data_IF_188713412476
#
_entry.id   IF_188713412476
#
_cell.length_a   1.000
_cell.length_b   1.000
_cell.length_c   1.000
_cell.angle_alpha   90.00
_cell.angle_beta   90.00
_cell.angle_gamma   90.00
#
_symmetry.space_group_name_H-M   'P 1'
#
loop_
_entity.id
_entity.type
_entity.pdbx_description
1 polymer ?
#
# COMPACT_ATOMS: atom_id res chain seq x y z
N UNK A 1 51.39 18.30 -31.38
CA UNK A 1 50.60 18.87 -30.22
C UNK A 1 51.00 18.36 -28.76
N UNK A 2 51.69 18.11 -27.69
CA UNK A 2 52.07 17.55 -26.52
C UNK A 2 51.24 17.61 -25.32
N UNK A 3 50.50 16.97 -25.15
CA UNK A 3 48.98 16.48 -24.46
C UNK A 3 49.78 16.53 -22.51
N UNK A 4 49.89 17.69 -21.71
CA UNK A 4 50.83 17.40 -20.96
C UNK A 4 49.69 16.65 -19.91
N UNK A 5 49.25 15.39 -19.63
CA UNK A 5 48.93 14.79 -18.49
C UNK A 5 49.14 15.38 -16.93
N UNK A 6 48.40 15.97 -16.50
CA UNK A 6 48.56 16.25 -15.43
C UNK A 6 48.23 15.25 -14.19
N UNK A 7 49.51 14.26 -13.67
CA UNK A 7 49.11 12.72 -12.83
C UNK A 7 48.50 13.68 -11.60
N UNK A 8 47.79 12.97 -10.71
CA UNK A 8 47.00 13.27 -9.55
C UNK A 8 48.28 13.08 -8.51
N UNK A 9 48.61 14.58 -7.53
CA UNK A 9 49.49 13.94 -6.53
C UNK A 9 48.68 12.53 -5.42
N UNK A 10 49.64 11.94 -4.79
CA UNK A 10 49.37 10.84 -3.91
C UNK A 10 48.92 11.34 -2.66
N UNK A 11 49.29 12.39 -2.31
CA UNK A 11 48.78 13.89 -1.38
C UNK A 11 47.26 13.73 -1.41
N UNK A 12 47.23 13.93 -2.82
CA UNK A 12 46.12 14.86 -3.37
C UNK A 12 44.93 13.64 -2.88
N UNK A 13 44.85 12.75 -3.08
CA UNK A 13 44.31 11.74 -2.65
C UNK A 13 43.99 11.23 -1.20
N UNK A 14 45.12 11.15 -0.99
CA UNK A 14 44.85 10.94 0.40
C UNK A 14 44.27 12.01 1.54
N UNK A 15 44.05 12.95 0.96
CA UNK A 15 43.58 14.08 1.40
C UNK A 15 41.69 13.99 1.47
N UNK A 16 41.52 14.32 -0.27
CA UNK A 16 40.31 13.71 -0.40
C UNK A 16 39.75 12.74 0.23
N UNK A 17 40.50 11.49 0.28
CA UNK A 17 40.08 10.74 1.36
C UNK A 17 39.71 10.82 2.65
N UNK A 18 40.75 11.27 3.10
CA UNK A 18 40.72 12.02 4.66
C UNK A 18 39.08 12.38 4.91
N UNK A 19 38.84 13.62 3.94
CA UNK A 19 37.57 14.70 4.13
C UNK A 19 36.40 13.82 3.64
N UNK A 20 36.06 12.78 2.70
CA UNK A 20 35.09 11.31 2.41
C UNK A 20 35.22 10.73 3.70
N UNK A 21 36.06 10.32 4.46
CA UNK A 21 35.13 9.66 5.57
C UNK A 21 35.27 10.94 6.62
N UNK A 22 35.51 11.46 6.87
CA UNK A 22 35.19 12.66 7.83
C UNK A 22 33.73 12.70 7.46
N UNK A 23 33.19 13.26 6.41
CA UNK A 23 31.94 13.28 6.02
C UNK A 23 30.95 11.75 6.48
N UNK A 24 31.72 10.86 6.01
CA UNK A 24 30.78 9.68 6.15
C UNK A 24 30.23 9.56 7.72
N UNK A 25 31.00 9.97 8.77
CA UNK A 25 30.89 9.64 9.99
C UNK A 25 30.03 10.93 10.58
N UNK A 26 29.97 12.06 9.94
CA UNK A 26 29.42 12.79 10.63
C UNK A 26 27.76 12.62 9.75
N UNK A 27 27.20 11.75 9.30
CA UNK A 27 25.74 11.32 8.23
C UNK A 27 25.38 10.34 9.13
N UNK A 28 26.07 9.66 9.69
CA UNK A 28 25.25 8.16 10.66
C UNK A 28 24.80 8.25 11.88
N UNK A 29 24.42 8.90 13.03
CA UNK A 29 24.41 8.92 13.88
C UNK A 29 22.67 9.11 13.90
N UNK A 30 21.95 9.97 13.24
CA UNK A 30 20.63 10.78 13.49
C UNK A 30 19.91 10.17 11.99
N UNK A 31 20.48 9.26 11.32
CA UNK A 31 19.40 8.37 10.36
C UNK A 31 18.47 7.21 11.06
N UNK A 32 18.98 6.99 11.64
CA UNK A 32 18.51 5.10 12.61
C UNK A 32 17.29 5.84 13.53
N UNK A 33 17.40 6.55 14.06
CA UNK A 33 15.66 7.06 15.20
C UNK A 33 14.91 7.32 14.56
N UNK A 34 14.72 8.08 13.22
CA UNK A 34 13.42 8.14 12.24
C UNK A 34 12.74 7.41 11.48
N UNK A 35 13.82 6.00 11.02
CA UNK A 35 13.58 5.25 10.11
C UNK A 35 11.69 4.62 10.67
N UNK A 36 11.84 4.24 11.71
CA UNK A 36 10.87 3.24 12.38
C UNK A 36 9.19 3.74 11.84
N UNK A 37 8.91 4.72 12.60
CA UNK A 37 7.55 5.81 12.64
C UNK A 37 7.45 6.20 10.87
N UNK A 38 8.12 6.86 10.23
CA UNK A 38 8.25 6.85 8.97
C UNK A 38 8.12 5.36 7.97
N UNK A 39 9.02 4.50 7.82
CA UNK A 39 8.28 3.42 7.69
C UNK A 39 7.29 2.64 7.78
N UNK A 40 6.68 3.04 8.68
CA UNK A 40 5.37 2.48 9.08
C UNK A 40 4.18 3.08 8.01
N UNK A 41 4.58 4.38 8.48
CA UNK A 41 3.44 5.44 7.56
C UNK A 41 3.75 5.26 6.29
N UNK A 42 4.78 4.80 5.41
CA UNK A 42 4.95 4.40 3.98
C UNK A 42 4.23 3.25 3.79
N UNK A 43 4.58 2.22 4.67
CA UNK A 43 4.22 1.29 4.26
C UNK A 43 2.84 0.62 4.58
N UNK A 44 1.95 1.35 5.45
CA UNK A 44 0.65 2.06 5.24
C UNK A 44 0.07 2.39 4.02
N UNK A 45 0.93 3.91 3.43
CA UNK A 45 0.45 4.10 3.09
C UNK A 45 0.67 3.19 1.39
N UNK A 46 1.63 2.61 1.13
CA UNK A 46 1.57 1.61 -0.08
C UNK A 46 0.70 0.68 0.07
N UNK A 47 0.04 -0.07 1.37
CA UNK A 47 -1.01 -0.73 1.18
C UNK A 47 -2.02 -0.17 0.85
N UNK A 48 -2.74 1.03 1.36
CA UNK A 48 -3.26 1.73 1.10
C UNK A 48 -3.83 2.17 -0.44
N UNK A 49 -2.90 2.21 -0.97
CA UNK A 49 -2.60 2.41 -2.41
C UNK A 49 -3.14 1.50 -3.48
N UNK A 50 -1.93 0.30 -2.78
CA UNK A 50 -2.37 -0.96 -3.26
C UNK A 50 -3.59 -1.65 -3.21
N UNK A 51 -4.40 -1.16 -2.69
CA UNK A 51 -5.64 -1.88 -2.36
C UNK A 51 -6.82 -0.99 -3.21
N UNK A 52 -6.73 0.32 -3.27
CA UNK A 52 -6.84 1.46 -4.23
C UNK A 52 -7.26 0.77 -5.73
N UNK A 53 -6.05 0.34 -5.67
CA UNK A 53 -5.56 -0.03 -7.37
C UNK A 53 -6.26 -0.85 -7.71
N UNK A 54 -6.50 -2.18 -6.54
CA UNK A 54 -7.22 -3.56 -6.79
C UNK A 54 -8.83 -2.90 -7.13
N UNK A 55 -9.16 -2.20 -6.09
CA UNK A 55 -10.42 -1.73 -6.40
C UNK A 55 -10.75 -0.94 -7.77
N UNK A 56 -10.28 -0.32 -8.70
CA UNK A 56 -9.87 0.60 -9.43
C UNK A 56 -10.19 -0.37 -10.66
N UNK A 57 -8.92 -1.32 -10.89
CA UNK A 57 -8.71 -2.42 -11.49
C UNK A 57 -9.47 -3.32 -12.13
N UNK A 58 -10.48 -3.86 -10.75
CA UNK A 58 -11.60 -4.51 -10.83
C UNK A 58 -12.69 -3.96 -11.44
N UNK A 59 -13.22 -2.54 -10.81
CA UNK A 59 -14.19 -2.35 -11.57
C UNK A 59 -13.81 -1.94 -12.56
N UNK A 60 -13.01 -1.16 -13.15
CA UNK A 60 -12.48 -1.02 -14.75
C UNK A 60 -12.80 -2.08 -15.82
N UNK A 61 -11.96 -3.23 -15.30
CA UNK A 61 -12.35 -4.67 -16.08
C UNK A 61 -14.28 -4.93 -15.74
N UNK A 62 -14.69 -4.80 -14.94
CA UNK A 62 -15.94 -5.10 -14.85
C UNK A 62 -16.33 -4.37 -16.29
N UNK A 63 -16.61 -3.27 -16.06
CA UNK A 63 -17.01 -2.21 -17.38
C UNK A 63 -16.55 -2.68 -18.73
N UNK A 64 -15.51 -2.59 -18.84
CA UNK A 64 -14.55 -2.97 -20.26
C UNK A 64 -14.68 -4.30 -20.90
N UNK A 65 -15.04 -5.46 -20.09
CA UNK A 65 -15.65 -7.11 -20.37
C UNK A 65 -17.33 -7.00 -20.31
N UNK A 66 -17.42 -6.27 -19.77
CA UNK A 66 -19.26 -6.46 -19.73
C UNK A 66 -19.74 -7.48 -18.82
N UNK A 67 -18.85 -7.95 -18.30
CA UNK A 67 -18.97 -9.07 -17.05
C UNK A 67 -18.80 -8.50 -15.60
N UNK A 68 -19.06 -9.35 -14.61
CA UNK A 68 -18.97 -8.99 -13.39
C UNK A 68 -17.73 -9.63 -13.35
N UNK A 69 -16.98 -9.02 -12.25
CA UNK A 69 -15.79 -8.82 -11.66
C UNK A 69 -15.26 -9.10 -9.94
N UNK A 70 -15.02 -9.97 -9.44
CA UNK A 70 -14.66 -10.29 -7.88
C UNK A 70 -12.99 -9.69 -7.76
N UNK A 71 -13.38 -8.70 -6.82
CA UNK A 71 -12.52 -8.29 -5.90
C UNK A 71 -12.18 -9.04 -4.45
N UNK A 72 -11.82 -10.25 -4.37
CA UNK A 72 -11.65 -11.39 -3.29
C UNK A 72 -10.29 -10.86 -2.55
N UNK A 73 -10.49 -10.79 -0.86
CA UNK A 73 -9.45 -10.89 0.33
C UNK A 73 -8.45 -12.22 0.48
N UNK A 74 -7.33 -12.16 0.09
CA UNK A 74 -6.81 -13.57 1.00
C UNK A 74 -6.66 -14.35 -0.53
N UNK A 75 -6.13 -15.42 -0.31
CA UNK A 75 -5.86 -16.32 -1.52
C UNK A 75 -7.26 -17.27 -1.31
N UNK A 76 -7.29 -17.32 -2.93
CA UNK A 76 -8.64 -18.41 -3.30
C UNK A 76 -10.10 -17.79 -3.11
N UNK A 77 -9.94 -16.47 -2.37
CA UNK A 77 -11.45 -15.92 -1.82
C UNK A 77 -11.67 -16.23 -0.24
N UNK A 78 -10.51 -16.26 0.41
CA UNK A 78 -10.93 -17.15 1.94
C UNK A 78 -11.30 -15.80 2.76
N UNK A 79 -11.02 -14.50 2.45
CA UNK A 79 -12.03 -13.63 2.78
C UNK A 79 -10.72 -12.62 4.14
N UNK A 80 -9.54 -13.59 3.99
CA UNK A 80 -8.53 -13.00 4.77
C UNK A 80 -8.03 -11.65 4.08
N UNK A 81 -8.32 -10.47 3.84
CA UNK A 81 -8.06 -9.66 3.40
C UNK A 81 -6.43 -8.87 3.98
N UNK A 82 -5.92 -8.81 5.44
CA UNK A 82 -4.70 -8.63 5.57
C UNK A 82 -3.41 -9.44 4.76
N UNK A 83 -3.83 -11.13 4.12
CA UNK A 83 -2.96 -11.44 3.18
C UNK A 83 -2.89 -10.87 2.26
N UNK A 84 -3.70 -9.75 0.88
CA UNK A 84 -3.67 -8.95 0.23
C UNK A 84 -5.29 -9.25 -0.19
N UNK A 85 -4.98 -9.28 -1.73
CA UNK A 85 -6.63 -9.02 -2.69
C UNK A 85 -6.05 -9.83 -4.05
N UNK A 86 -7.04 -10.38 -4.57
CA UNK A 86 -7.34 -11.16 -5.63
C UNK A 86 -8.35 -10.58 -6.86
N UNK A 87 -8.45 -10.49 -7.72
CA UNK A 87 -9.24 -10.41 -8.87
C UNK A 87 -9.57 -11.63 -9.67
N UNK A 88 -10.81 -11.75 -10.13
CA UNK A 88 -11.38 -13.16 -10.25
C UNK A 88 -12.54 -12.39 -11.41
N UNK A 89 -12.15 -13.26 -12.42
CA UNK A 89 -13.85 -13.28 -13.47
C UNK A 89 -13.63 -14.67 -13.64
N UNK A 90 -15.06 -14.77 -13.66
CA UNK A 90 -15.76 -16.63 -14.43
C UNK A 90 -14.90 -17.29 -13.57
N UNK A 91 -14.36 -17.07 -12.34
CA UNK A 91 -13.70 -17.46 -10.92
C UNK A 91 -12.20 -18.19 -11.55
N UNK A 92 -11.86 -17.27 -12.83
CA UNK A 92 -10.62 -16.81 -13.30
C UNK A 92 -9.77 -16.34 -11.92
N UNK A 93 -8.57 -16.95 -12.08
CA UNK A 93 -7.50 -15.51 -11.65
C UNK A 93 -6.96 -14.48 -12.40
N UNK A 94 -7.21 -13.29 -12.75
CA UNK A 94 -6.35 -12.67 -13.16
C UNK A 94 -5.55 -11.65 -12.74
N UNK A 95 -5.65 -11.26 -11.30
CA UNK A 95 -4.35 -10.62 -10.76
C UNK A 95 -4.38 -10.78 -9.19
N UNK A 96 -3.73 -10.79 -8.61
CA UNK A 96 -3.26 -10.62 -7.35
C UNK A 96 -2.34 -9.62 -6.97
N UNK A 97 -2.39 -9.55 -5.52
CA UNK A 97 -1.36 -8.70 -4.79
C UNK A 97 -1.23 -9.31 -3.31
N UNK A 98 -0.10 -9.31 -2.90
CA UNK A 98 0.02 -9.58 -1.28
C UNK A 98 0.91 -8.30 -0.37
N UNK A 99 -0.32 -7.99 0.55
CA UNK A 99 0.61 -7.63 1.46
C UNK A 99 1.51 -8.16 2.65
N UNK A 100 2.33 -7.03 2.91
CA UNK A 100 3.34 -7.70 4.43
C UNK A 100 2.70 -7.97 5.14
N UNK A 101 3.37 -9.01 5.70
CA UNK A 101 2.84 -9.44 7.11
C UNK A 101 2.35 -8.43 8.27
N UNK A 102 3.24 -7.57 7.96
CA UNK A 102 2.88 -6.37 9.25
C UNK A 102 1.76 -5.94 9.46
N UNK A 103 0.92 -5.50 8.13
CA UNK A 103 -0.56 -4.89 7.36
C UNK A 103 -1.77 -5.71 7.88
N UNK A 104 -2.43 -5.24 8.72
CA UNK A 104 -3.80 -5.63 9.18
C UNK A 104 -4.93 -5.22 8.43
N UNK A 105 -5.83 -5.79 7.53
CA UNK A 105 -7.04 -5.35 6.59
C UNK A 105 -8.18 -6.04 6.70
N UNK A 106 -8.97 -5.15 7.59
CA UNK A 106 -10.32 -5.62 8.00
C UNK A 106 -11.29 -4.77 6.84
N UNK A 107 -12.09 -5.61 6.99
CA UNK A 107 -13.52 -5.29 5.89
C UNK A 107 -14.84 -5.36 6.31
N UNK A 108 -15.00 -3.81 7.35
CA UNK A 108 -16.53 -3.88 7.78
C UNK A 108 -17.00 -3.20 6.58
N UNK A 109 -18.13 -4.12 6.00
CA UNK A 109 -19.29 -3.86 5.29
C UNK A 109 -20.41 -4.80 5.16
N UNK A 110 -21.51 -4.02 4.37
CA UNK A 110 -22.85 -4.40 3.60
C UNK A 110 -22.68 -5.36 2.66
N UNK A 111 -23.20 -6.57 2.40
CA UNK A 111 -23.36 -7.64 3.62
C UNK A 111 -22.70 -8.03 4.37
N UNK A 112 -22.54 -8.13 5.43
CA UNK A 112 -21.50 -8.81 6.24
C UNK A 112 -20.68 -10.18 5.86
N UNK A 113 -21.61 -10.67 5.40
CA UNK A 113 -21.16 -12.28 5.01
C UNK A 113 -20.03 -12.46 3.67
N UNK A 114 -20.56 -10.93 2.92
CA UNK A 114 -19.53 -11.36 1.75
C UNK A 114 -17.96 -11.36 2.00
N UNK A 115 -17.07 -12.30 1.52
CA UNK A 115 -15.41 -12.36 1.61
C UNK A 115 -15.19 -12.21 0.26
N UNK A 116 -15.59 -10.96 -0.86
CA UNK A 116 -15.60 -10.15 -1.92
C UNK A 116 -15.98 -8.80 -1.86
N UNK A 117 -15.98 -8.35 -2.95
CA UNK A 117 -16.64 -6.65 -3.76
C UNK A 117 -17.22 -7.45 -4.81
N UNK A 118 -17.99 -7.41 -5.27
CA UNK A 118 -18.50 -7.79 -6.91
C UNK A 118 -18.59 -5.88 -7.14
N UNK A 119 -17.93 -6.33 -8.51
CA UNK A 119 -18.26 -5.00 -9.58
C UNK A 119 -19.24 -5.88 -10.65
N UNK A 120 -20.46 -4.67 -10.89
CA UNK A 120 -20.95 -5.39 -12.13
C UNK A 120 -20.81 -4.19 -13.38
N UNK A 121 -21.39 -4.75 -14.44
CA UNK A 121 -20.66 -4.54 -15.81
C UNK A 121 -21.41 -3.05 -15.74
N UNK A 122 -22.26 -2.50 -14.87
CA UNK A 122 -22.22 -1.02 -15.16
C UNK A 122 -21.33 -0.03 -14.12
N UNK A 123 -20.32 -0.67 -13.33
CA UNK A 123 -19.22 -0.21 -12.69
C UNK A 123 -20.07 -0.17 -11.35
N UNK A 124 -20.93 -0.66 -10.74
CA UNK A 124 -21.54 -0.37 -9.10
C UNK A 124 -21.29 -1.69 -8.34
N UNK A 125 -20.55 -1.41 -7.06
CA UNK A 125 -20.45 -2.23 -6.02
C UNK A 125 -21.20 -3.37 -5.98
N UNK A 126 -22.32 -3.91 -6.58
CA UNK A 126 -23.56 -5.04 -6.41
C UNK A 126 -24.26 -4.68 -5.31
N UNK A 127 -24.29 -3.76 -4.65
CA UNK A 127 -24.95 -3.62 -3.58
C UNK A 127 -24.07 -3.52 -2.51
N UNK A 128 -23.01 -3.41 -2.43
CA UNK A 128 -22.47 -3.22 -1.13
C UNK A 128 -21.62 -2.17 -1.22
N UNK A 129 -21.24 -2.00 0.35
CA UNK A 129 -20.71 -0.36 0.80
C UNK A 129 -20.32 -1.04 2.28
N UNK A 130 -18.92 -0.12 2.52
CA UNK A 130 -18.34 -0.20 3.97
C UNK A 130 -17.24 0.54 3.77
N UNK A 131 -15.88 0.36 4.74
CA UNK A 131 -14.76 0.68 4.90
C UNK A 131 -13.82 -0.47 5.36
N UNK A 132 -13.30 -0.77 4.25
CA UNK A 132 -11.57 -1.20 4.79
C UNK A 132 -10.94 -0.14 5.47
N UNK A 133 -10.51 -1.11 6.73
CA UNK A 133 -9.65 -0.24 7.60
C UNK A 133 -8.07 -1.39 7.48
N UNK A 134 -7.25 -0.60 7.17
CA UNK A 134 -5.57 -1.07 6.87
C UNK A 134 -4.99 -0.14 8.29
N UNK A 135 -3.93 -1.42 9.09
CA UNK A 135 -3.43 -1.44 10.16
C UNK A 135 -2.01 -1.39 10.14
N UNK A 136 -1.22 -0.65 11.02
CA UNK A 136 0.30 -0.95 10.96
C UNK A 136 0.22 -0.46 12.71
N UNK A 137 0.91 -1.33 13.32
CA UNK A 137 1.34 -0.92 15.03
C UNK A 137 0.15 -0.26 15.55
N UNK A 138 0.26 1.76 15.59
CA UNK A 138 -0.88 2.47 16.17
C UNK A 138 -1.04 3.57 15.05
N UNK A 139 -1.14 3.13 14.21
CA UNK A 139 -1.00 3.86 12.83
C UNK A 139 -2.29 3.78 11.99
N UNK A 140 -3.55 3.88 11.13
CA UNK A 140 -4.49 3.46 10.59
C UNK A 140 -4.69 4.22 9.57
N UNK A 141 -5.04 3.25 8.64
CA UNK A 141 -5.88 4.44 7.40
C UNK A 141 -6.89 3.70 6.78
N UNK A 142 -8.11 4.42 5.87
CA UNK A 142 -9.53 3.97 5.85
C UNK A 142 -9.72 3.90 4.28
N UNK A 143 -10.22 2.98 3.52
CA UNK A 143 -10.55 3.00 1.92
C UNK A 143 -12.10 2.58 2.40
N UNK A 144 -12.70 3.69 1.51
CA UNK A 144 -14.52 3.94 1.86
C UNK A 144 -14.93 3.40 0.50
N UNK A 145 -15.81 2.56 0.61
CA UNK A 145 -16.46 2.13 -0.55
C UNK A 145 -18.15 2.26 -0.62
N UNK A 146 -18.80 2.81 -1.79
CA UNK A 146 -20.12 3.24 -1.79
C UNK A 146 -20.53 2.07 -2.63
N UNK A 147 -21.96 2.08 -2.97
CA UNK A 147 -22.75 1.23 -3.98
C UNK A 147 -22.80 1.75 -5.17
N UNK A 148 -22.13 3.06 -5.59
CA UNK A 148 -22.17 3.14 -6.70
C UNK A 148 -20.26 3.06 -7.40
N UNK A 149 -19.84 2.05 -6.58
CA UNK A 149 -18.43 1.46 -6.54
C UNK A 149 -17.58 2.32 -6.48
N UNK A 150 -17.96 3.93 -6.54
CA UNK A 150 -16.83 4.83 -6.18
C UNK A 150 -16.22 4.32 -4.62
N UNK A 151 -14.69 4.71 -4.74
CA UNK A 151 -14.33 4.76 -3.12
C UNK A 151 -13.06 5.91 -2.74
N UNK A 152 -12.91 6.21 -1.50
CA UNK A 152 -12.16 7.38 -1.07
C UNK A 152 -10.99 6.61 0.01
N UNK A 153 -10.25 7.60 0.50
CA UNK A 153 -8.83 7.15 1.22
C UNK A 153 -9.05 8.08 1.79
N UNK A 154 -9.51 8.04 3.32
CA UNK A 154 -8.99 8.93 4.21
C UNK A 154 -7.12 9.02 4.83
N UNK A 155 -7.02 9.97 5.11
CA UNK A 155 -5.41 10.33 5.34
C UNK A 155 -5.31 9.34 6.81
N UNK A 156 -3.82 9.11 6.95
CA UNK A 156 -3.58 8.05 7.92
C UNK A 156 -3.36 8.50 9.35
N UNK A 157 -4.17 8.09 10.16
CA UNK A 157 -4.24 8.92 11.32
C UNK A 157 -3.74 7.90 12.53
N UNK A 158 -3.34 8.03 13.67
CA UNK A 158 -3.30 7.64 14.69
C UNK A 158 -4.27 7.67 15.97
N UNK A 159 -4.16 5.98 16.32
CA UNK A 159 -5.17 5.00 17.15
C UNK A 159 -5.32 6.05 18.11
N UNK A 160 -4.25 6.93 18.79
CA UNK A 160 -4.55 7.46 19.63
C UNK A 160 -5.32 8.70 19.96
N UNK A 161 -5.62 9.23 18.52
CA UNK A 161 -5.88 10.03 18.14
C UNK A 161 -7.80 10.23 18.19
N UNK A 162 -7.88 8.91 17.92
CA UNK A 162 -9.05 8.53 17.37
C UNK A 162 -10.31 8.67 18.26
N UNK A 163 -11.64 9.81 18.20
CA UNK A 163 -12.27 10.10 18.84
C UNK A 163 -13.49 8.59 19.12
N UNK A 164 -13.34 7.79 18.22
CA UNK A 164 -13.96 6.38 17.55
C UNK A 164 -13.15 5.34 18.05
N UNK A 165 -13.75 4.21 18.86
CA UNK A 165 -13.03 2.87 18.90
C UNK A 165 -12.79 2.56 17.77
N UNK A 166 -11.30 2.55 17.07
CA UNK A 166 -10.79 2.36 16.20
C UNK A 166 -9.66 1.13 16.85
N UNK A 167 -10.65 0.19 16.98
CA UNK A 167 -9.75 -1.26 16.91
C UNK A 167 -9.03 -1.76 15.76
N UNK A 168 -7.90 -2.08 16.02
CA UNK A 168 -7.28 -2.80 14.93
C UNK A 168 -6.61 -4.46 15.57
#
# INVERSE_FOLDING_TARGET
MKRIYCAFSLVEVLIVLAILAWLATAYTPTAMASFSTNDERTLLKQAQTQLTLGLNRARQLAVKAKQEVMLCGGQACDGNWSQGWEIRVNNQLISHHLFPAEIDVQWKGFPKSKKYILFLPSGHSGYQNGTFRLCVSSLYALVILNQSGRYYSAAIASLNDASVEVSC
#
